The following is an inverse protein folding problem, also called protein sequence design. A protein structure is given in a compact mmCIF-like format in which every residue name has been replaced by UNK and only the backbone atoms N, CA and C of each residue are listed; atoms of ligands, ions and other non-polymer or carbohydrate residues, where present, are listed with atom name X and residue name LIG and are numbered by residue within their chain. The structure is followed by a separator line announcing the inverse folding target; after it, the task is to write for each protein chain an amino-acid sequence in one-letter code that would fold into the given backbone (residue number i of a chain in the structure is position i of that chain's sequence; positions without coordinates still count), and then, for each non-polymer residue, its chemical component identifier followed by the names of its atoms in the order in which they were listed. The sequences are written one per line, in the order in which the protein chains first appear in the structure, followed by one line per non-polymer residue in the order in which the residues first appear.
data_IF_413581521926
#
_entry.id   IF_413581521926
#
_cell.length_a   1.000
_cell.length_b   1.000
_cell.length_c   1.000
_cell.angle_alpha   90.00
_cell.angle_beta   90.00
_cell.angle_gamma   90.00
#
_symmetry.space_group_name_H-M   'P 1'
#
loop_
_entity.id
_entity.type
_entity.pdbx_description
1 polymer ?
#
# COMPACT_ATOMS: atom_id res chain seq x y z
N UNK A 1 -3.67 -14.51 7.83
CA UNK A 1 -2.47 -13.85 8.12
C UNK A 1 -2.04 -13.52 6.10
N UNK A 2 -2.25 -13.87 5.18
CA UNK A 2 -2.52 -13.73 4.18
C UNK A 2 -3.29 -12.54 3.82
N UNK A 3 -4.82 -12.99 4.16
CA UNK A 3 -6.12 -11.88 4.04
C UNK A 3 -5.59 -10.00 3.89
N UNK A 4 -5.04 -10.09 4.88
CA UNK A 4 -4.50 -8.57 5.11
C UNK A 4 -3.57 -7.78 3.72
N UNK A 5 -2.33 -8.85 3.77
CA UNK A 5 -1.44 -8.77 2.83
C UNK A 5 -2.26 -8.83 1.29
N UNK A 6 -3.10 -9.45 1.32
CA UNK A 6 -4.27 -9.20 0.30
C UNK A 6 -5.13 -8.15 0.35
N UNK A 7 -5.26 -7.65 1.07
CA UNK A 7 -5.81 -6.70 1.20
C UNK A 7 -5.45 -5.28 0.49
N UNK A 8 -3.92 -5.13 1.28
CA UNK A 8 -3.08 -4.19 0.59
C UNK A 8 -3.10 -3.92 -0.68
N UNK A 9 -2.22 -5.29 -1.85
CA UNK A 9 -2.20 -5.42 -2.65
C UNK A 9 -3.70 -4.86 -3.61
N UNK A 10 -4.72 -5.28 -3.04
CA UNK A 10 -6.14 -5.02 -3.74
C UNK A 10 -6.87 -3.48 -3.82
N UNK A 11 -6.24 -2.79 -2.07
CA UNK A 11 -6.02 -1.33 -1.98
C UNK A 11 -5.41 -0.48 -3.27
N UNK A 12 -4.30 -1.42 -3.58
CA UNK A 12 -2.78 -0.58 -4.28
C UNK A 12 -3.26 -0.90 -5.90
N UNK A 13 -4.09 -1.96 -6.65
CA UNK A 13 -4.17 -1.97 -7.69
C UNK A 13 -5.63 -1.20 -8.23
N UNK A 14 -6.85 -1.38 -6.81
CA UNK A 14 -7.44 0.10 -6.80
C UNK A 14 -7.28 1.58 -7.07
N UNK A 15 -6.46 1.67 -6.19
CA UNK A 15 -5.28 3.19 -6.23
C UNK A 15 -5.18 3.52 -7.51
N UNK A 16 -4.69 2.67 -7.95
CA UNK A 16 -3.22 3.21 -9.78
C UNK A 16 -4.13 2.91 -10.56
N UNK A 17 -5.54 2.12 -10.46
CA UNK A 17 -6.01 1.82 -11.49
C UNK A 17 -5.96 1.03 -12.51
N UNK A 18 -5.00 0.48 -11.99
CA UNK A 18 -3.69 -0.31 -12.64
C UNK A 18 -3.33 -1.73 -11.71
N UNK A 19 -2.64 -2.76 -12.58
CA UNK A 19 -2.05 -3.79 -11.98
C UNK A 19 -0.64 -3.12 -11.53
N UNK A 20 -0.23 -2.76 -10.61
CA UNK A 20 1.14 -2.52 -10.50
C UNK A 20 2.09 -3.28 -9.69
N UNK A 21 3.31 -3.26 -10.06
CA UNK A 21 3.96 -4.13 -9.43
C UNK A 21 4.62 -3.91 -7.94
N UNK A 22 4.24 -4.53 -6.76
CA UNK A 22 4.60 -4.16 -5.11
C UNK A 22 5.84 -4.09 -5.27
N UNK A 23 6.62 -4.65 -5.76
CA UNK A 23 8.22 -4.47 -5.45
C UNK A 23 8.32 -3.18 -6.10
N UNK A 24 8.19 -2.41 -6.80
CA UNK A 24 8.56 -1.06 -7.08
C UNK A 24 7.50 0.00 -5.34
N UNK A 25 8.50 0.71 -5.60
CA UNK A 25 8.01 1.89 -4.75
C UNK A 25 7.38 3.10 -5.01
N UNK A 26 6.73 3.90 -3.65
CA UNK A 26 5.01 4.50 -4.14
C UNK A 26 5.74 5.38 -5.80
N UNK A 27 6.70 6.35 -5.81
CA UNK A 27 6.78 7.18 -6.95
C UNK A 27 7.39 6.57 -8.14
N UNK A 28 7.60 5.58 -8.04
CA UNK A 28 8.49 4.76 -9.24
C UNK A 28 7.20 4.10 -9.65
N UNK A 29 5.95 3.74 -8.88
CA UNK A 29 4.57 3.31 -9.85
C UNK A 29 3.47 4.99 -10.03
N UNK A 30 4.24 6.31 -9.88
CA UNK A 30 3.74 7.17 -10.15
C UNK A 30 2.92 7.98 -9.11
N UNK A 31 3.12 7.39 -7.88
CA UNK A 31 2.40 7.64 -6.74
C UNK A 31 2.35 9.45 -6.12
N UNK A 32 1.21 9.68 -6.13
CA UNK A 32 0.86 11.40 -5.83
C UNK A 32 0.27 11.25 -4.16
N UNK A 33 0.34 12.51 -3.65
CA UNK A 33 -0.19 12.74 -1.96
C UNK A 33 -1.69 12.41 -2.51
N UNK A 34 -2.20 12.57 -3.57
CA UNK A 34 -3.65 11.79 -3.40
C UNK A 34 -3.88 10.20 -3.42
N UNK A 35 -2.90 9.65 -4.23
CA UNK A 35 -3.02 8.56 -4.11
C UNK A 35 -2.62 7.89 -2.70
N UNK A 36 -1.67 8.83 -2.14
CA UNK A 36 -1.34 8.20 -0.74
C UNK A 36 -1.81 8.05 0.49
N UNK A 37 -2.96 9.01 0.77
CA UNK A 37 -4.22 9.56 1.07
C UNK A 37 -5.07 8.17 1.02
N UNK A 38 -5.62 8.09 0.27
CA UNK A 38 -6.74 6.93 -0.30
C UNK A 38 -5.79 5.30 -0.30
N UNK A 39 -5.04 4.87 -0.57
CA UNK A 39 -4.11 3.61 -0.18
C UNK A 39 -4.54 3.44 1.73
N UNK A 40 -3.83 4.80 1.98
CA UNK A 40 -4.00 4.94 3.45
C UNK A 40 -5.16 4.49 4.09
N UNK A 41 -6.25 5.63 3.60
CA UNK A 41 -7.72 4.83 3.66
C UNK A 41 -8.50 3.68 3.49
N UNK A 42 -7.63 3.18 2.24
CA UNK A 42 -8.27 1.58 1.85
C UNK A 42 -7.82 0.85 2.42
N UNK A 43 -6.45 0.74 2.32
CA UNK A 43 -5.86 -0.10 3.64
C UNK A 43 -6.21 -0.45 4.72
N UNK A 44 -6.56 0.71 5.39
CA UNK A 44 -7.17 0.45 7.10
C UNK A 44 -9.07 -0.04 6.84
N UNK A 45 -9.57 0.36 5.66
CA UNK A 45 -10.65 -0.13 5.50
C UNK A 45 -10.61 -1.90 5.20
N UNK A 46 -9.97 -2.42 4.14
CA UNK A 46 -9.97 -3.76 3.94
C UNK A 46 -9.01 -4.78 4.64
N UNK A 47 -8.27 -3.92 5.96
CA UNK A 47 -7.29 -4.67 6.37
C UNK A 47 -7.30 -4.41 8.11
N UNK A 48 -7.87 -3.36 8.41
CA UNK A 48 -7.97 -2.67 9.90
C UNK A 48 -7.13 -2.17 10.55
N UNK A 49 -5.60 -2.01 9.40
CA UNK A 49 -4.52 -2.04 9.92
C UNK A 49 -4.19 -0.65 9.62
N UNK A 50 -3.81 0.57 10.43
CA UNK A 50 -3.15 1.93 10.00
C UNK A 50 -1.66 2.04 9.87
N UNK A 51 -1.29 2.37 8.38
CA UNK A 51 -0.54 2.77 7.56
C UNK A 51 0.07 4.47 7.98
N UNK A 52 1.23 4.54 8.00
CA UNK A 52 1.69 5.84 8.31
C UNK A 52 2.09 6.38 6.89
N UNK A 53 1.54 7.40 6.54
CA UNK A 53 1.82 7.60 4.69
C UNK A 53 3.05 7.82 3.99
N UNK A 54 4.12 8.68 5.18
CA UNK A 54 5.40 8.90 5.01
C UNK A 54 6.19 7.70 4.94
N UNK A 55 6.19 6.37 6.15
CA UNK A 55 7.04 5.53 5.92
C UNK A 55 6.57 4.82 4.19
N UNK A 56 5.17 4.91 4.20
CA UNK A 56 4.48 4.27 2.91
C UNK A 56 5.46 4.79 1.82
N UNK A 57 5.73 5.67 1.72
CA UNK A 57 6.15 6.55 0.03
C UNK A 57 7.76 7.06 -0.08
N UNK A 58 8.02 6.47 1.38
CA UNK A 58 9.49 6.37 1.19
C UNK A 58 9.98 4.79 0.98
N UNK A 59 9.04 4.21 1.25
CA UNK A 59 9.65 2.74 0.75
C UNK A 59 10.21 2.41 -0.58
N UNK A 60 11.14 1.67 -0.47
CA UNK A 60 11.48 0.96 -1.69
C UNK A 60 10.91 0.24 -2.45
N UNK A 61 10.03 -0.27 -2.01
CA UNK A 61 8.95 -1.94 -2.02
C UNK A 61 7.98 -1.66 -0.90
N UNK A 62 6.33 -1.54 -1.80
CA UNK A 62 5.63 -1.53 -1.15
C UNK A 62 4.87 -3.29 -0.46
N UNK A 63 5.37 -3.76 -0.91
CA UNK A 63 5.27 -5.07 -0.88
C UNK A 63 6.05 -5.70 0.58
N UNK A 64 7.24 -4.95 0.83
CA UNK A 64 8.11 -5.34 1.74
C UNK A 64 7.06 -4.57 3.22
N UNK A 65 7.24 -2.87 2.64
CA UNK A 65 6.30 -2.35 3.87
C UNK A 65 4.89 -3.13 4.18
N UNK A 66 4.20 -3.56 3.31
CA UNK A 66 3.25 -3.66 4.00
C UNK A 66 2.86 -5.42 4.64
N UNK A 67 4.20 -5.97 4.20
CA UNK A 67 4.44 -7.73 5.12
C UNK A 67 5.08 -7.10 6.28
N UNK A 68 5.85 -5.98 6.34
CA UNK A 68 6.37 -5.83 7.90
C UNK A 68 5.29 -5.07 8.79
N UNK A 69 3.98 -4.22 7.74
CA UNK A 69 2.89 -3.52 8.83
C UNK A 69 1.87 -4.39 8.97
N UNK A 70 1.39 -5.32 8.38
CA UNK A 70 0.62 -6.23 8.18
C UNK A 70 0.59 -7.67 8.80
N UNK A 71 2.12 -8.12 8.95
CA UNK A 71 2.55 -9.14 9.53
C UNK A 71 2.14 -9.32 10.61
N UNK A 72 2.64 -8.14 11.45
CA UNK A 72 3.12 -8.10 12.68
C UNK A 72 1.81 -8.21 13.60
#
# INVERSE_FOLDING_TARGET
MNDKLAGCLAALNEVFDASVDPDQGFYSLGGNSLHALQLAVRIKELTGVEVEIFDMVNATSLDRYFRHTVGG
#
